data_IF_418143458174
#
_entry.id   IF_418143458174
#
_cell.length_a   1.000
_cell.length_b   1.000
_cell.length_c   1.000
_cell.angle_alpha   90.00
_cell.angle_beta   90.00
_cell.angle_gamma   90.00
#
_symmetry.space_group_name_H-M   'P 1'
#
loop_
_entity.id
_entity.type
_entity.pdbx_description
1 polymer ?
#
# COMPACT_ATOMS: atom_id res chain seq x y z
N UNK A 1 -21.55 -42.19 12.11
CA UNK A 1 -20.63 -41.16 12.77
C UNK A 1 -21.55 -39.90 14.11
N UNK A 2 -21.28 -40.05 14.77
CA UNK A 2 -21.95 -39.88 15.95
C UNK A 2 -22.09 -37.89 15.63
N UNK A 3 -22.77 -37.51 16.53
CA UNK A 3 -22.99 -35.80 16.17
C UNK A 3 -21.92 -35.13 17.27
N UNK A 4 -20.96 -35.62 18.05
CA UNK A 4 -20.12 -35.22 18.95
C UNK A 4 -19.02 -35.15 17.83
N UNK A 5 -18.50 -36.43 17.64
CA UNK A 5 -17.98 -36.65 16.23
C UNK A 5 -17.44 -35.51 14.96
N UNK A 6 -18.56 -35.10 14.93
CA UNK A 6 -19.24 -34.44 13.45
C UNK A 6 -19.00 -32.94 13.89
N UNK A 7 -19.11 -33.08 15.19
CA UNK A 7 -18.89 -31.38 16.05
C UNK A 7 -17.67 -31.17 15.66
N UNK A 8 -17.00 -32.12 16.75
CA UNK A 8 -15.24 -31.93 16.79
C UNK A 8 -14.19 -31.71 15.11
N UNK A 9 -14.71 -32.49 14.56
CA UNK A 9 -14.22 -32.59 12.74
C UNK A 9 -14.51 -30.78 12.26
N UNK A 10 -16.03 -30.47 12.40
CA UNK A 10 -16.43 -28.60 11.70
C UNK A 10 -15.36 -28.15 12.36
N UNK A 11 -15.49 -28.19 14.26
CA UNK A 11 -14.56 -27.08 14.80
C UNK A 11 -13.34 -26.91 14.60
N UNK A 12 -12.04 -28.40 14.34
CA UNK A 12 -11.31 -28.73 13.80
C UNK A 12 -10.66 -27.89 13.05
N UNK A 13 -11.65 -28.32 11.95
CA UNK A 13 -11.66 -27.49 10.66
C UNK A 13 -11.95 -25.86 10.61
N UNK A 14 -12.43 -25.36 11.14
CA UNK A 14 -12.85 -23.84 11.43
C UNK A 14 -11.38 -23.67 11.84
N UNK A 15 -10.79 -23.91 13.25
CA UNK A 15 -9.71 -23.66 13.62
C UNK A 15 -8.61 -24.10 12.82
N UNK A 16 -8.42 -25.19 11.44
CA UNK A 16 -7.58 -24.89 10.97
C UNK A 16 -7.20 -23.60 9.91
N UNK A 17 -8.90 -23.53 9.31
CA UNK A 17 -9.01 -22.59 8.00
C UNK A 17 -8.80 -21.41 8.42
N UNK A 18 -8.64 -21.02 9.62
CA UNK A 18 -9.13 -19.72 10.53
C UNK A 18 -6.84 -19.32 11.01
N UNK A 19 -5.98 -20.57 11.22
CA UNK A 19 -4.90 -20.58 11.76
C UNK A 19 -4.19 -20.49 10.50
N UNK A 20 -4.26 -21.22 9.67
CA UNK A 20 -4.17 -21.09 7.77
C UNK A 20 -4.31 -19.89 7.25
N UNK A 21 -4.81 -19.06 7.71
CA UNK A 21 -5.14 -17.87 7.36
C UNK A 21 -4.38 -16.94 7.40
N UNK A 22 -4.29 -16.69 9.07
CA UNK A 22 -3.18 -15.98 9.82
C UNK A 22 -2.22 -16.09 9.21
N UNK A 23 -1.62 -17.78 9.13
CA UNK A 23 -0.43 -17.98 8.65
C UNK A 23 0.22 -17.13 7.41
N UNK A 24 -0.92 -17.13 6.34
CA UNK A 24 -0.89 -16.83 4.81
C UNK A 24 -0.65 -15.10 4.86
N UNK A 25 -1.32 -14.36 5.56
CA UNK A 25 -1.38 -13.16 6.19
C UNK A 25 -0.24 -12.78 6.54
N UNK A 26 0.20 -13.53 7.43
CA UNK A 26 1.91 -13.02 8.10
C UNK A 26 2.91 -13.26 6.74
N UNK A 27 2.92 -14.58 6.16
CA UNK A 27 3.71 -14.87 5.30
C UNK A 27 3.91 -13.76 4.37
N UNK A 28 2.62 -13.33 3.62
CA UNK A 28 2.92 -12.54 2.79
C UNK A 28 2.95 -11.02 3.14
N UNK A 29 2.45 -10.56 4.69
CA UNK A 29 3.10 -9.07 4.45
C UNK A 29 4.36 -9.00 5.22
N UNK A 30 4.63 -9.85 5.48
CA UNK A 30 6.30 -10.23 5.57
C UNK A 30 7.05 -10.17 4.05
N UNK A 31 6.86 -11.09 3.35
CA UNK A 31 7.53 -10.52 1.86
C UNK A 31 7.06 -9.26 1.33
N UNK A 32 6.17 -8.74 1.60
CA UNK A 32 5.69 -7.31 0.62
C UNK A 32 6.41 -6.57 1.18
N UNK A 33 6.87 -6.86 2.69
CA UNK A 33 7.11 -5.66 3.75
C UNK A 33 8.87 -5.15 3.35
N UNK A 34 9.55 -6.30 3.13
CA UNK A 34 10.71 -7.13 2.19
C UNK A 34 10.62 -6.41 0.82
N UNK A 35 9.86 -6.58 -0.09
CA UNK A 35 9.90 -6.36 -1.42
C UNK A 35 9.62 -4.69 -1.42
N UNK A 36 9.64 -3.82 -0.60
CA UNK A 36 9.56 -2.63 -0.19
C UNK A 36 10.56 -1.74 0.13
N UNK A 37 11.59 -2.90 0.56
CA UNK A 37 13.08 -2.37 0.90
C UNK A 37 14.13 -1.66 -0.25
N UNK A 38 14.32 -0.49 0.30
CA UNK A 38 15.43 -0.03 -0.80
C UNK A 38 14.35 0.82 -2.05
N UNK A 39 12.97 1.02 -1.97
CA UNK A 39 12.47 1.77 -2.82
C UNK A 39 12.14 3.09 -2.00
N UNK A 40 11.77 4.60 -3.31
CA UNK A 40 11.72 5.69 -2.49
C UNK A 40 11.06 6.15 -1.74
N UNK A 41 11.29 6.77 -0.46
CA UNK A 41 10.38 7.21 0.77
C UNK A 41 10.13 8.42 0.87
N UNK A 42 8.78 8.23 0.98
CA UNK A 42 8.29 10.27 1.02
C UNK A 42 7.99 10.84 2.40
N UNK A 43 8.08 11.74 2.42
CA UNK A 43 8.42 12.86 3.65
C UNK A 43 6.53 12.99 3.87
N UNK A 44 6.13 12.95 3.12
CA UNK A 44 4.70 13.30 2.95
C UNK A 44 3.83 12.04 2.08
N UNK A 45 2.73 10.99 1.85
CA UNK A 45 1.86 11.01 0.94
C UNK A 45 1.67 11.68 -0.03
N UNK A 46 1.40 12.86 -0.14
CA UNK A 46 0.93 14.08 -1.19
C UNK A 46 1.99 14.51 -1.77
N UNK A 47 3.26 14.55 -1.16
CA UNK A 47 4.72 14.22 -1.88
C UNK A 47 5.34 13.22 -3.11
N UNK A 48 4.80 12.25 -2.15
CA UNK A 48 4.70 10.84 -2.98
C UNK A 48 4.03 10.90 -4.37
N UNK A 49 2.73 11.56 -4.23
CA UNK A 49 1.69 11.56 -5.30
C UNK A 49 2.32 12.83 -6.47
N UNK A 50 3.26 13.48 -5.63
CA UNK A 50 3.76 14.85 -6.46
C UNK A 50 4.61 14.08 -7.52
N UNK A 51 5.84 13.40 -6.89
CA UNK A 51 6.39 12.44 -7.86
C UNK A 51 6.48 11.35 -8.23
N UNK A 52 5.07 11.02 -8.31
CA UNK A 52 4.51 9.89 -9.39
C UNK A 52 4.01 10.39 -10.29
N UNK A 53 3.09 11.62 -10.15
CA UNK A 53 2.71 12.08 -10.95
C UNK A 53 4.18 13.47 -12.28
N UNK A 54 5.14 13.32 -11.74
CA UNK A 54 5.81 13.67 -12.43
C UNK A 54 6.59 12.77 -13.34
N UNK A 55 6.85 11.63 -12.55
CA UNK A 55 7.15 10.22 -13.29
C UNK A 55 5.76 9.78 -14.47
N UNK A 56 4.82 10.09 -14.52
CA UNK A 56 3.68 9.21 -14.83
C UNK A 56 3.00 10.48 -16.11
N UNK A 57 3.40 11.65 -16.40
CA UNK A 57 2.37 12.72 -16.72
C UNK A 57 3.83 13.67 -17.26
N UNK A 58 2.99 14.11 -18.31
CA UNK A 58 4.06 15.36 -18.72
C UNK A 58 3.08 16.07 -19.51
N UNK A 59 3.67 17.69 -19.53
CA UNK A 59 3.30 18.88 -19.95
C UNK A 59 1.90 18.75 -18.82
N UNK A 60 2.11 18.88 -17.20
CA UNK A 60 1.05 18.95 -16.73
C UNK A 60 0.45 20.73 -16.18
N UNK A 61 -0.40 20.72 -16.66
CA UNK A 61 -0.98 22.07 -16.28
C UNK A 61 -1.63 22.51 -15.25
N UNK A 62 -2.23 21.53 -14.71
CA UNK A 62 -2.93 21.58 -13.03
C UNK A 62 -3.13 20.07 -12.63
N UNK A 63 -2.93 19.80 -11.00
CA UNK A 63 -2.94 18.85 -10.27
C UNK A 63 -4.05 19.23 -9.10
N UNK A 64 -4.99 18.72 -8.69
CA UNK A 64 -5.62 19.10 -7.97
C UNK A 64 -5.94 17.68 -6.86
N UNK A 65 -5.68 17.71 -5.62
CA UNK A 65 -5.42 16.61 -4.43
C UNK A 65 -7.37 16.88 -4.13
N UNK A 66 -7.96 15.33 -4.51
CA UNK A 66 -9.05 15.38 -4.14
C UNK A 66 -9.52 14.86 -2.83
N UNK A 67 -8.54 13.94 -2.36
CA UNK A 67 -8.23 13.29 -0.96
C UNK A 67 -6.98 12.56 -1.12
N UNK A 68 -6.50 12.92 0.42
CA UNK A 68 -5.34 12.41 1.15
C UNK A 68 -5.76 12.14 2.32
N UNK A 69 -5.65 10.95 2.72
CA UNK A 69 -5.71 10.67 4.12
C UNK A 69 -5.85 9.18 4.24
N UNK A 70 -5.86 9.12 5.61
CA UNK A 70 -5.81 7.12 6.01
C UNK A 70 -7.23 6.47 5.03
N UNK A 71 -7.05 5.28 5.48
CA UNK A 71 -8.08 4.29 4.73
C UNK A 71 -8.24 3.69 5.83
N UNK A 72 -8.59 2.17 6.19
CA UNK A 72 -9.22 1.29 7.11
C UNK A 72 -8.05 1.25 8.26
N UNK A 73 -6.72 0.99 7.78
CA UNK A 73 -5.32 1.22 8.91
C UNK A 73 -4.63 2.56 8.98
N UNK A 74 -4.61 3.01 10.18
CA UNK A 74 -3.84 4.28 10.60
C UNK A 74 -2.59 4.48 9.84
N UNK A 75 -1.60 3.03 9.30
CA UNK A 75 -0.31 3.37 8.71
C UNK A 75 -0.61 3.46 6.90
N UNK A 76 -1.84 3.41 6.93
CA UNK A 76 -1.90 3.26 4.94
C UNK A 76 -2.55 4.50 4.46
N UNK A 77 -2.47 5.39 3.60
CA UNK A 77 -3.01 6.39 3.32
C UNK A 77 -3.31 6.14 1.75
N UNK A 78 -4.27 6.66 1.28
CA UNK A 78 -4.58 6.85 -0.21
C UNK A 78 -4.72 8.69 -0.65
N UNK A 79 -3.77 8.88 -1.64
CA UNK A 79 -3.95 10.14 -2.05
C UNK A 79 -4.85 9.85 -3.60
N UNK A 80 -5.72 10.55 -3.78
CA UNK A 80 -6.52 10.16 -4.87
C UNK A 80 -6.55 11.99 -5.70
N UNK A 81 -5.77 12.04 -6.90
CA UNK A 81 -5.31 13.48 -7.49
C UNK A 81 -6.22 13.61 -8.64
N UNK A 82 -6.63 14.85 -9.25
CA UNK A 82 -7.35 15.19 -10.66
C UNK A 82 -5.85 15.45 -11.25
N UNK A 83 -5.88 15.28 -12.50
CA UNK A 83 -3.98 15.64 -13.16
C UNK A 83 -4.33 15.83 -14.75
N UNK A 84 -3.92 17.35 -15.22
CA UNK A 84 -4.55 17.78 -16.16
C UNK A 84 -3.35 17.87 -16.89
N UNK A 85 -3.33 17.04 -17.98
CA UNK A 85 -1.98 16.93 -18.72
C UNK A 85 -1.96 16.89 -20.17
N UNK A 86 -0.65 17.05 -20.91
CA UNK A 86 -0.81 16.78 -22.15
C UNK A 86 -1.18 15.45 -22.42
N UNK A 87 -0.21 14.31 -21.78
CA UNK A 87 0.03 12.51 -22.20
C UNK A 87 -0.08 11.92 -20.72
N UNK A 88 0.11 10.61 -21.03
CA UNK A 88 0.60 9.76 -19.92
C UNK A 88 1.19 9.13 -20.58
N UNK A 89 2.43 8.78 -19.50
CA UNK A 89 3.98 7.26 -20.00
C UNK A 89 3.15 6.34 -20.48
N UNK A 90 2.34 5.80 -20.10
CA UNK A 90 1.99 4.62 -20.76
C UNK A 90 0.36 4.51 -21.72
N UNK A 91 1.20 5.71 -22.48
CA UNK A 91 0.18 6.09 -23.73
C UNK A 91 -1.45 6.39 -23.75
N UNK A 92 -1.93 5.64 -22.48
CA UNK A 92 -3.53 6.02 -22.03
C UNK A 92 -3.53 7.53 -22.57
N UNK A 93 -4.71 7.64 -23.75
CA UNK A 93 -5.50 8.82 -23.54
C UNK A 93 -6.28 9.48 -22.17
N UNK A 94 -6.46 10.62 -21.79
CA UNK A 94 -8.00 10.56 -20.70
C UNK A 94 -9.04 10.64 -21.59
N UNK A 95 -9.89 9.82 -20.65
CA UNK A 95 -11.42 9.74 -20.96
C UNK A 95 -11.76 11.64 -21.55
N UNK A 96 -12.87 10.56 -21.92
CA UNK A 96 -13.81 12.22 -22.71
C UNK A 96 -14.23 13.19 -21.48
N UNK A 97 -13.12 13.17 -20.02
CA UNK A 97 -13.02 14.27 -19.30
C UNK A 97 -11.62 14.82 -19.46
N UNK A 98 -11.41 16.47 -19.28
CA UNK A 98 -9.97 17.33 -19.85
C UNK A 98 -8.94 16.57 -18.89
N UNK A 99 -9.09 16.19 -17.77
CA UNK A 99 -8.41 15.52 -16.86
C UNK A 99 -8.32 13.75 -16.35
N UNK A 100 -7.09 13.66 -15.64
CA UNK A 100 -7.51 12.07 -15.25
C UNK A 100 -7.36 12.35 -13.89
N UNK A 101 -7.85 11.00 -13.38
CA UNK A 101 -7.89 10.97 -11.85
C UNK A 101 -7.44 9.55 -10.70
N UNK A 102 -5.94 9.82 -11.27
CA UNK A 102 -5.08 8.50 -10.55
C UNK A 102 -5.49 8.91 -8.68
N UNK A 103 -4.97 7.77 -8.22
CA UNK A 103 -4.75 7.39 -7.27
C UNK A 103 -4.14 6.47 -6.60
N UNK A 104 -3.20 6.20 -5.61
CA UNK A 104 -1.99 5.74 -5.11
C UNK A 104 -1.87 5.45 -3.66
N UNK A 105 -1.60 3.93 -3.44
CA UNK A 105 -1.57 3.80 -1.96
C UNK A 105 -0.52 4.03 -1.32
N UNK A 106 -0.13 4.76 -0.04
CA UNK A 106 1.40 4.64 0.94
C UNK A 106 0.91 4.48 2.55
N UNK A 107 2.43 3.44 2.30
CA UNK A 107 2.10 2.77 3.68
C UNK A 107 3.05 3.56 4.64
N UNK A 108 2.73 3.82 5.75
CA UNK A 108 3.87 4.92 6.69
C UNK A 108 4.95 3.33 7.12
N UNK A 109 5.86 3.82 7.14
CA UNK A 109 7.29 3.17 7.50
C UNK A 109 8.01 4.40 8.25
N UNK A 110 8.03 3.70 9.03
CA UNK A 110 9.04 4.37 10.51
C UNK A 110 8.64 5.95 10.57
N UNK A 111 9.15 6.64 10.08
CA UNK A 111 8.79 8.07 9.78
C UNK A 111 8.61 8.73 8.64
N UNK A 112 8.56 7.71 7.75
CA UNK A 112 8.26 8.04 6.22
C UNK A 112 6.82 7.43 5.60
N UNK A 113 6.82 7.30 4.20
CA UNK A 113 5.54 6.81 3.31
C UNK A 113 6.52 6.41 2.07
N UNK A 114 5.68 5.22 1.82
CA UNK A 114 6.14 4.43 0.56
C UNK A 114 4.97 4.01 -0.40
N UNK A 115 5.34 4.16 -1.63
CA UNK A 115 4.49 3.88 -2.50
C UNK A 115 3.35 2.50 -2.37
N UNK A 116 2.47 1.70 -2.96
CA UNK A 116 2.42 0.73 -2.84
C UNK A 116 1.42 0.60 -3.96
N UNK A 117 1.71 -0.09 -5.35
CA UNK A 117 1.05 -0.28 -5.98
C UNK A 117 -0.11 -1.53 -5.40
N UNK A 118 -1.41 -0.90 -6.01
CA UNK A 118 -2.69 -1.57 -5.06
C UNK A 118 -2.65 -3.20 -5.90
N UNK A 119 -1.91 -3.63 -6.65
CA UNK A 119 -1.64 -5.05 -7.11
C UNK A 119 -1.15 -5.75 -6.27
N UNK A 120 -0.29 -5.33 -5.29
CA UNK A 120 0.22 -5.82 -4.07
C UNK A 120 -0.37 -5.87 -2.93
N UNK A 121 -2.09 -5.06 -2.88
CA UNK A 121 -3.12 -5.82 -2.00
C UNK A 121 -2.42 -4.64 -0.40
N UNK A 122 -2.31 -3.69 -0.76
CA UNK A 122 -1.90 -2.61 0.36
C UNK A 122 -2.45 -2.93 1.72
N UNK A 123 -4.02 -2.93 1.36
CA UNK A 123 -4.79 -3.21 3.00
C UNK A 123 -4.28 -4.61 3.98
N UNK A 124 -3.63 -6.21 3.24
CA UNK A 124 -3.32 -7.19 3.80
C UNK A 124 -1.70 -6.64 4.22
N UNK A 125 -0.97 -5.90 3.35
CA UNK A 125 0.11 -5.51 4.10
C UNK A 125 0.22 -4.11 5.60
N UNK A 126 -0.77 -3.50 4.88
CA UNK A 126 -1.21 -2.82 6.56
C UNK A 126 -1.48 -3.63 7.48
N UNK A 127 -2.59 -4.38 7.35
CA UNK A 127 -3.40 -5.38 8.06
C UNK A 127 -2.12 -6.01 9.08
N UNK A 128 -1.34 -6.67 8.64
CA UNK A 128 -0.15 -7.51 8.99
C UNK A 128 0.74 -6.88 9.85
N UNK A 129 1.10 -5.58 9.08
CA UNK A 129 2.13 -4.66 9.45
C UNK A 129 1.68 -4.00 11.19
N UNK A 130 0.13 -3.84 11.45
CA UNK A 130 -0.63 -3.24 12.24
C UNK A 130 -0.71 -4.73 13.23
N UNK A 131 -1.40 -5.67 13.01
CA UNK A 131 -1.86 -6.85 13.60
C UNK A 131 -0.58 -7.60 13.89
N UNK A 132 0.40 -8.06 13.49
CA UNK A 132 1.67 -9.01 13.67
C UNK A 132 2.84 -7.96 14.54
N UNK A 133 2.74 -6.58 14.53
CA UNK A 133 3.78 -6.00 14.65
C UNK A 133 4.94 -5.94 13.62
N UNK A 134 5.18 -6.20 12.55
CA UNK A 134 5.70 -5.91 11.68
C UNK A 134 6.70 -4.88 11.08
N UNK A 135 7.54 -4.62 11.51
CA UNK A 135 8.48 -3.33 10.86
C UNK A 135 9.10 -3.97 9.52
N UNK A 136 8.97 -2.41 8.78
CA UNK A 136 9.63 -2.25 7.96
C UNK A 136 11.22 -2.31 8.74
N UNK A 137 12.37 -2.85 7.86
CA UNK A 137 13.83 -2.62 8.35
C UNK A 137 14.33 -2.06 6.71
N UNK A 138 14.90 -1.09 6.81
CA UNK A 138 15.73 -0.47 5.81
C UNK A 138 17.05 -0.02 7.00
N UNK A 139 18.00 -0.98 6.48
CA UNK A 139 19.59 -0.96 6.87
C UNK A 139 20.33 0.04 6.26
N UNK A 140 19.24 0.71 5.47
CA UNK A 140 20.00 2.47 4.54
C UNK A 140 19.60 3.21 5.13
N UNK A 141 19.10 3.68 6.22
CA UNK A 141 18.58 4.92 6.73
C UNK A 141 20.05 5.37 7.79
N UNK A 142 20.70 4.63 8.58
CA UNK A 142 21.34 4.86 9.34
C UNK A 142 22.70 5.51 9.20
N UNK A 143 22.85 5.76 8.18
CA UNK A 143 24.15 6.99 7.21
C UNK A 143 24.22 8.46 7.40
N UNK A 144 22.30 9.03 7.44
CA UNK A 144 22.70 10.13 7.41
C UNK A 144 22.48 11.20 8.45
N UNK A 145 21.97 10.55 9.71
CA UNK A 145 21.76 11.50 10.99
C UNK A 145 23.45 11.34 11.75
N UNK A 146 24.98 11.25 11.12
CA UNK A 146 25.98 11.22 11.73
C UNK A 146 27.15 11.66 10.84
N UNK A 147 26.37 12.80 9.63
CA UNK A 147 27.57 13.63 9.55
C UNK A 147 26.89 15.22 8.82
#
# INVERSE_FOLDING_TARGET
MSKRRKFLVIFAAIIFVVGAFFIATWVYSTKQLQALRGQEVYVTPEKGAQELIALYYSVVNKVEIVQAGREIFEELWFVEVRVWAAKRSDGKGFSNRDYDNPGWFFLHVQNAWVFVTESKFPEIIAFGKGFYGLRYTDETHLTLSQR
#
